data_IF_980371934856
#
_entry.id   IF_980371934856
#
_cell.length_a   1.000
_cell.length_b   1.000
_cell.length_c   1.000
_cell.angle_alpha   90.00
_cell.angle_beta   90.00
_cell.angle_gamma   90.00
#
_symmetry.space_group_name_H-M   'P 1'
#
loop_
_entity.id
_entity.type
_entity.pdbx_description
1 polymer ?
#
# COMPACT_ATOMS: atom_id res chain seq x y z
N UNK A 1 15.24 34.43 31.76
CA UNK A 1 14.08 34.43 30.92
C UNK A 1 14.56 33.05 29.34
N UNK A 2 13.38 32.02 29.73
CA UNK A 2 13.66 31.28 28.65
C UNK A 2 12.18 31.29 27.78
N UNK A 3 12.41 31.70 26.63
CA UNK A 3 11.05 32.28 25.93
C UNK A 3 10.47 30.44 25.78
N UNK A 4 9.25 30.27 25.89
CA UNK A 4 8.90 28.94 25.37
C UNK A 4 9.43 29.30 23.72
N UNK A 5 9.49 27.38 23.47
CA UNK A 5 9.66 27.16 22.12
C UNK A 5 8.04 27.08 21.43
N UNK A 6 7.89 27.81 20.53
CA UNK A 6 6.84 27.84 20.02
C UNK A 6 6.39 26.17 18.75
N UNK A 7 5.41 25.83 19.36
CA UNK A 7 5.56 24.41 18.97
C UNK A 7 4.90 24.55 17.50
N UNK A 8 5.21 24.78 16.29
CA UNK A 8 4.46 24.49 15.33
C UNK A 8 3.12 24.00 15.15
N UNK A 9 2.23 23.72 14.37
CA UNK A 9 0.94 23.45 14.59
C UNK A 9 1.33 21.68 14.10
N UNK A 10 1.29 20.71 15.15
CA UNK A 10 1.39 19.32 14.82
C UNK A 10 -0.15 18.89 14.81
N UNK A 11 -0.15 18.32 13.64
CA UNK A 11 -1.30 17.66 13.13
C UNK A 11 -1.87 16.58 14.07
N UNK A 12 -3.29 16.45 14.26
CA UNK A 12 -4.38 15.62 15.19
C UNK A 12 -3.58 14.74 14.56
N UNK A 13 -4.18 13.75 16.00
CA UNK A 13 -3.29 12.01 15.39
C UNK A 13 -4.48 11.67 14.83
N UNK A 14 -5.81 11.94 14.47
CA UNK A 14 -6.83 11.77 13.92
C UNK A 14 -6.32 11.86 11.83
N UNK A 15 -6.00 13.10 11.63
CA UNK A 15 -5.51 13.31 10.83
C UNK A 15 -4.26 12.53 10.20
N UNK A 16 -3.30 11.94 10.77
CA UNK A 16 -2.35 11.22 10.93
C UNK A 16 -2.90 9.76 10.49
N UNK A 17 -3.56 9.41 11.07
CA UNK A 17 -4.08 8.26 11.00
C UNK A 17 -4.82 7.78 9.53
N UNK A 18 -5.59 9.01 9.20
CA UNK A 18 -6.45 8.72 8.37
C UNK A 18 -5.50 8.83 7.05
N UNK A 19 -4.29 9.55 6.79
CA UNK A 19 -3.66 9.90 6.10
C UNK A 19 -2.57 8.23 6.19
N UNK A 20 -2.51 7.63 6.73
CA UNK A 20 -2.04 6.16 6.45
C UNK A 20 -2.65 4.92 6.33
N UNK A 21 -4.30 5.40 6.45
CA UNK A 21 -5.21 4.85 5.74
C UNK A 21 -5.30 4.78 4.26
N UNK A 22 -5.28 6.09 3.66
CA UNK A 22 -5.22 6.57 2.32
C UNK A 22 -4.16 5.75 1.76
N UNK A 23 -2.93 6.23 2.43
CA UNK A 23 -1.70 5.39 1.81
C UNK A 23 -1.86 4.04 1.90
N UNK A 24 -2.02 2.97 2.67
CA UNK A 24 -2.21 1.43 2.66
C UNK A 24 -3.29 1.44 1.03
N UNK A 25 -4.44 1.71 1.03
CA UNK A 25 -5.60 1.95 0.29
C UNK A 25 -4.97 2.39 -1.49
N UNK A 26 -4.02 2.84 -1.10
CA UNK A 26 -3.01 3.27 -2.54
C UNK A 26 -2.22 1.87 -3.20
N UNK A 27 -1.58 1.70 -1.61
CA UNK A 27 -0.59 0.79 -2.36
C UNK A 27 -0.88 -0.41 -2.45
N UNK A 28 -2.28 -1.22 -2.02
CA UNK A 28 -3.11 -2.18 -2.21
C UNK A 28 -3.46 -1.93 -3.97
N UNK A 29 -3.85 -0.88 -4.17
CA UNK A 29 -4.16 -0.47 -5.34
C UNK A 29 -3.28 -0.91 -6.57
N UNK A 30 -2.03 -0.39 -6.08
CA UNK A 30 -0.80 -0.33 -7.05
C UNK A 30 0.00 -1.65 -7.26
N UNK A 31 -0.44 -2.72 -6.20
CA UNK A 31 0.13 -3.49 -5.79
C UNK A 31 -0.86 -4.69 -6.71
N UNK A 32 -1.97 -4.40 -6.94
CA UNK A 32 -3.03 -5.12 -7.65
C UNK A 32 -2.90 -4.61 -9.37
N UNK A 33 -2.68 -3.63 -9.47
CA UNK A 33 -2.03 -3.12 -11.29
C UNK A 33 -1.27 -3.48 -11.57
N UNK A 34 0.01 -4.22 -10.38
CA UNK A 34 1.00 -4.84 -11.15
C UNK A 34 0.63 -5.95 -10.89
N UNK A 35 0.26 -6.95 -10.07
CA UNK A 35 -0.42 -7.87 -10.30
C UNK A 35 -0.82 -8.23 -11.67
N UNK A 36 -2.15 -7.77 -11.71
CA UNK A 36 -2.69 -7.77 -12.95
C UNK A 36 -1.96 -7.52 -14.13
N UNK A 37 -1.35 -6.71 -14.41
CA UNK A 37 -0.21 -6.16 -15.38
C UNK A 37 0.84 -7.85 -15.84
N UNK A 38 1.43 -8.70 -14.60
CA UNK A 38 1.99 -9.49 -14.98
C UNK A 38 1.19 -10.67 -14.85
N UNK A 39 -0.01 -10.64 -14.63
CA UNK A 39 -1.16 -11.64 -14.78
C UNK A 39 -1.78 -11.51 -16.38
N UNK A 40 -1.77 -10.31 -16.93
CA UNK A 40 -1.95 -10.12 -18.65
C UNK A 40 -1.00 -10.64 -19.38
N UNK A 41 0.41 -10.03 -19.00
CA UNK A 41 1.52 -10.60 -19.81
C UNK A 41 1.85 -11.81 -19.85
N UNK A 42 1.77 -12.98 -18.49
CA UNK A 42 1.63 -14.04 -18.80
C UNK A 42 0.84 -15.43 -19.36
N UNK A 43 -0.92 -14.47 -19.68
CA UNK A 43 -1.70 -14.86 -20.34
C UNK A 43 -1.18 -15.07 -21.87
N UNK A 44 -0.87 -13.91 -22.17
CA UNK A 44 -0.32 -13.40 -23.57
C UNK A 44 0.84 -14.38 -23.99
N UNK A 45 1.73 -14.34 -23.00
CA UNK A 45 3.09 -15.38 -23.46
C UNK A 45 2.68 -16.91 -23.66
N UNK A 46 1.47 -17.64 -23.07
CA UNK A 46 0.86 -18.80 -22.91
C UNK A 46 0.28 -19.03 -24.36
N UNK A 47 -0.49 -17.74 -25.22
CA UNK A 47 -0.52 -17.93 -26.78
C UNK A 47 0.17 -18.19 -27.29
N UNK A 48 0.54 -19.54 -28.34
CA UNK A 48 1.34 -19.88 -29.63
C UNK A 48 0.96 -19.11 -30.55
N UNK A 49 1.79 -17.91 -30.86
CA UNK A 49 1.77 -17.19 -32.32
C UNK A 49 1.73 -17.77 -33.44
N UNK A 50 1.69 -17.59 -34.08
CA UNK A 50 2.17 -18.37 -35.77
C UNK A 50 2.96 -17.29 -36.36
N UNK A 51 3.06 -15.80 -35.87
CA UNK A 51 4.48 -14.86 -36.04
C UNK A 51 4.87 -14.13 -34.44
N UNK A 52 6.17 -14.15 -35.01
CA UNK A 52 6.82 -13.23 -33.58
C UNK A 52 5.94 -11.65 -33.88
N UNK A 53 5.67 -11.37 -32.55
CA UNK A 53 5.31 -9.58 -32.57
C UNK A 53 5.95 -8.55 -32.97
N UNK A 54 6.55 -7.72 -33.95
CA UNK A 54 6.89 -6.80 -33.99
C UNK A 54 7.56 -6.13 -32.75
N UNK A 55 8.04 -5.13 -32.81
CA UNK A 55 8.38 -4.15 -31.48
C UNK A 55 7.16 -2.85 -31.37
N UNK A 56 6.64 -2.41 -32.55
CA UNK A 56 5.76 -1.29 -32.07
C UNK A 56 4.32 -2.45 -31.37
N UNK A 57 3.83 -3.50 -32.02
CA UNK A 57 2.99 -4.57 -31.41
C UNK A 57 3.45 -4.67 -29.61
N UNK A 58 5.11 -5.06 -29.34
CA UNK A 58 5.25 -5.59 -28.42
C UNK A 58 4.62 -4.42 -27.58
N UNK A 59 5.10 -2.84 -27.43
CA UNK A 59 4.96 -1.50 -26.89
C UNK A 59 3.99 -1.11 -26.59
N UNK A 60 2.92 -1.62 -27.90
CA UNK A 60 1.45 -0.93 -27.42
C UNK A 60 0.85 -1.86 -27.00
N UNK A 61 0.92 -3.16 -26.70
CA UNK A 61 0.10 -4.55 -25.70
C UNK A 61 0.37 -4.11 -24.25
N UNK A 62 1.94 -3.61 -23.91
CA UNK A 62 2.53 -3.44 -23.20
C UNK A 62 1.48 -2.08 -22.27
N UNK A 63 1.79 -0.87 -23.23
CA UNK A 63 0.89 -0.03 -22.72
C UNK A 63 -0.42 -0.25 -22.93
N UNK A 64 -1.32 -1.51 -23.36
CA UNK A 64 -2.74 -1.87 -22.95
C UNK A 64 -2.69 -2.58 -21.59
N UNK A 65 -1.67 -3.53 -21.35
CA UNK A 65 -2.04 -3.83 -20.52
C UNK A 65 -1.28 -3.43 -19.39
N UNK A 66 -0.62 -2.35 -19.30
CA UNK A 66 -0.48 -0.96 -17.79
C UNK A 66 -2.22 -0.50 -17.61
N UNK A 67 -2.60 0.11 -18.69
CA UNK A 67 -3.66 1.10 -18.58
C UNK A 67 -4.76 0.16 -18.13
N UNK A 68 -5.00 -1.15 -18.82
CA UNK A 68 -6.07 -1.99 -18.20
C UNK A 68 -6.17 -2.30 -16.77
N UNK A 69 -5.23 -2.78 -16.19
CA UNK A 69 -4.26 -3.51 -14.94
C UNK A 69 -4.61 -2.28 -14.23
N UNK A 70 -4.43 -0.72 -14.46
CA UNK A 70 -4.12 0.24 -13.25
C UNK A 70 -6.12 0.83 -13.35
N UNK A 71 -6.73 0.73 -14.34
CA UNK A 71 -8.65 0.79 -14.20
C UNK A 71 -9.23 -0.29 -13.36
N UNK A 72 -8.59 -1.66 -13.60
CA UNK A 72 -9.08 -2.55 -13.12
C UNK A 72 -8.83 -2.52 -11.51
N UNK A 73 -7.71 -2.15 -10.46
CA UNK A 73 -7.21 -1.88 -9.90
C UNK A 73 -7.66 -1.15 -8.87
N UNK A 74 -8.92 0.02 -10.14
CA UNK A 74 -9.24 1.46 -9.00
C UNK A 74 -10.56 1.20 -8.82
N UNK A 75 -11.57 -0.02 -9.85
CA UNK A 75 -12.74 -0.59 -9.42
C UNK A 75 -13.21 -2.07 -9.43
N UNK A 76 -13.48 -2.02 -7.88
CA UNK A 76 -13.92 -3.74 -8.10
C UNK A 76 -14.11 -3.98 -6.12
N UNK A 77 -15.64 -4.20 -6.37
CA UNK A 77 -15.53 -4.67 -5.25
C UNK A 77 -15.69 -6.28 -4.99
N UNK A 78 -14.91 -6.46 -4.10
CA UNK A 78 -14.22 -8.07 -4.02
C UNK A 78 -12.98 -7.72 -4.87
N UNK A 79 -12.51 -6.98 -5.30
CA UNK A 79 -10.49 -6.88 -5.93
C UNK A 79 -9.68 -7.35 -4.73
N UNK A 80 -8.85 -7.86 -5.27
CA UNK A 80 -7.88 -8.28 -4.10
C UNK A 80 -6.88 -6.97 -3.32
N UNK A 81 -6.92 -6.07 -3.96
CA UNK A 81 -6.78 -4.31 -3.13
C UNK A 81 -7.53 -4.41 -2.12
N UNK A 82 -8.99 -4.39 -2.24
CA UNK A 82 -10.10 -4.27 -1.14
C UNK A 82 -10.10 -5.50 -0.02
N UNK A 83 -9.45 -6.50 -0.47
CA UNK A 83 -9.23 -7.54 0.60
C UNK A 83 -7.79 -7.66 1.41
N UNK A 84 -7.10 -6.86 0.71
CA UNK A 84 -5.28 -6.91 1.55
C UNK A 84 -5.36 -5.43 2.18
N UNK A 85 -6.09 -4.83 1.45
CA UNK A 85 -6.86 -3.60 2.63
C UNK A 85 -7.59 -4.22 3.81
N UNK A 86 -8.39 -4.47 3.88
CA UNK A 86 -8.87 -4.92 4.60
C UNK A 86 -8.78 -5.97 6.07
N UNK A 87 -7.47 -6.67 5.45
CA UNK A 87 -6.86 -7.58 6.64
C UNK A 87 -5.55 -6.92 6.73
N UNK A 88 -4.92 -5.59 6.38
CA UNK A 88 -4.02 -4.87 6.94
C UNK A 88 -4.20 -3.76 7.81
N UNK A 89 -5.67 -3.45 7.37
CA UNK A 89 -6.21 -2.24 8.17
C UNK A 89 -5.57 -2.01 9.77
N UNK A 90 -6.06 -3.12 10.14
CA UNK A 90 -6.26 -3.16 11.85
C UNK A 90 -4.65 -3.22 11.91
N UNK A 91 -3.67 -3.26 12.06
CA UNK A 91 -2.42 -3.40 11.85
C UNK A 91 -1.56 -1.67 11.72
N UNK A 92 -1.77 -0.88 11.56
CA UNK A 92 -2.01 0.80 11.28
C UNK A 92 -2.86 1.42 12.60
N UNK A 93 -3.96 0.49 13.06
CA UNK A 93 -4.15 1.09 14.97
C UNK A 93 -3.33 0.28 15.69
N UNK A 94 -2.68 -0.20 15.11
CA UNK A 94 -2.26 -1.12 16.83
C UNK A 94 -0.39 -0.60 16.28
N UNK A 95 0.26 0.26 15.51
CA UNK A 95 1.41 0.81 15.16
C UNK A 95 1.40 1.60 15.98
N UNK A 96 -0.02 2.85 17.11
CA UNK A 96 0.85 3.36 18.27
C UNK A 96 1.65 3.06 19.47
N UNK A 97 2.29 1.66 19.07
CA UNK A 97 3.47 0.90 19.77
C UNK A 97 4.93 1.58 19.59
N UNK A 98 5.01 2.58 18.82
CA UNK A 98 5.61 3.34 18.90
C UNK A 98 6.25 4.48 20.04
N UNK A 99 5.10 4.78 20.87
CA UNK A 99 5.09 5.73 22.08
C UNK A 99 5.63 4.70 23.46
N UNK A 100 7.06 4.74 23.26
CA UNK A 100 7.81 4.58 24.83
C UNK A 100 7.32 3.42 25.67
N UNK A 101 8.50 2.33 25.55
CA UNK A 101 8.07 1.68 27.14
C UNK A 101 8.29 1.90 28.36
N UNK A 102 7.32 2.08 28.77
CA UNK A 102 7.33 2.94 29.71
C UNK A 102 8.21 2.39 31.08
N UNK A 103 8.97 2.68 31.32
CA UNK A 103 10.39 1.86 32.24
C UNK A 103 10.08 0.54 33.47
N UNK A 104 10.00 -0.43 32.98
CA UNK A 104 9.97 -1.44 34.05
C UNK A 104 9.81 -0.94 35.64
N UNK A 105 8.89 -1.11 36.16
CA UNK A 105 9.08 -1.54 37.71
C UNK A 105 10.14 -1.78 38.17
N UNK A 106 11.11 -1.06 38.64
CA UNK A 106 12.02 -1.10 39.70
C UNK A 106 11.67 -2.17 41.08
N UNK A 107 11.99 -3.75 40.61
CA UNK A 107 11.18 -4.73 41.78
C UNK A 107 12.48 -5.06 42.59
N UNK A 108 12.94 -4.49 44.04
CA UNK A 108 14.05 -5.34 44.36
C UNK A 108 15.12 -4.69 44.97
N UNK A 109 15.87 -5.23 46.21
CA UNK A 109 15.27 -6.07 46.90
C UNK A 109 14.44 -5.80 48.34
N UNK A 110 13.76 -6.26 49.23
CA UNK A 110 13.48 -6.23 50.57
C UNK A 110 14.10 -7.60 51.08
N UNK A 111 14.50 -7.96 52.10
CA UNK A 111 15.70 -8.38 52.57
C UNK A 111 15.00 -9.61 53.18
#
# INVERSE_FOLDING_TARGET
MVSPVSRGPQASPELKAEAQKLKLKEACQEFEAMLNGYLFKSMRQSIDRAEEPDQAQQVYEGMMDETLARELSKHGNGSLSEILYHQLLPLIKNDTRGAKPQTPPSVSPQE
#
